data_IF_529881803773
#
_entry.id   IF_529881803773
#
_cell.length_a   1.000
_cell.length_b   1.000
_cell.length_c   1.000
_cell.angle_alpha   90.00
_cell.angle_beta   90.00
_cell.angle_gamma   90.00
#
_symmetry.space_group_name_H-M   'P 1'
#
loop_
_entity.id
_entity.type
_entity.pdbx_description
1 polymer ?
#
# COMPACT_ATOMS: atom_id res chain seq x y z
N UNK A 1 17.64 12.09 36.73
CA UNK A 1 18.52 11.65 35.68
C UNK A 1 17.64 11.37 34.79
N UNK A 2 17.38 12.50 33.88
CA UNK A 2 16.77 12.14 32.32
C UNK A 2 17.36 11.31 31.15
N UNK A 3 16.28 10.66 31.46
CA UNK A 3 16.26 9.24 30.30
C UNK A 3 16.15 9.99 28.71
N UNK A 4 17.30 10.26 28.13
CA UNK A 4 17.42 10.75 26.78
C UNK A 4 16.38 10.00 25.94
N UNK A 5 15.45 10.79 25.17
CA UNK A 5 14.38 10.15 24.76
C UNK A 5 15.27 10.20 22.63
N UNK A 6 16.39 9.92 22.62
CA UNK A 6 16.97 9.37 21.54
C UNK A 6 17.03 8.16 21.44
N UNK A 7 16.32 7.26 20.93
CA UNK A 7 16.05 6.36 20.32
C UNK A 7 14.35 6.19 19.84
N UNK A 8 13.76 6.61 20.44
CA UNK A 8 12.24 6.30 19.67
C UNK A 8 12.37 6.73 18.41
N UNK A 9 12.54 6.16 17.02
CA UNK A 9 12.42 7.14 15.91
C UNK A 9 10.59 7.13 16.29
N UNK A 10 9.97 8.10 16.23
CA UNK A 10 8.38 8.81 16.08
C UNK A 10 8.07 8.37 15.05
N UNK A 11 7.24 7.03 15.66
CA UNK A 11 6.54 5.89 14.50
C UNK A 11 5.60 6.87 13.89
N UNK A 12 6.40 6.97 12.67
CA UNK A 12 5.79 7.67 11.23
C UNK A 12 4.66 6.78 10.61
N UNK A 13 3.72 6.40 11.57
CA UNK A 13 2.33 5.89 11.06
C UNK A 13 1.72 6.04 9.42
N UNK A 14 1.97 7.43 9.35
CA UNK A 14 1.68 7.82 7.53
C UNK A 14 2.95 6.97 7.29
N UNK A 15 3.82 7.45 7.19
CA UNK A 15 5.26 6.50 6.58
C UNK A 15 4.86 5.55 6.00
N UNK A 16 4.42 5.03 7.01
CA UNK A 16 4.39 2.79 7.25
C UNK A 16 2.98 2.76 6.08
N UNK A 17 1.93 3.35 6.42
CA UNK A 17 0.95 3.35 5.72
C UNK A 17 1.29 3.89 3.96
N UNK A 18 1.81 4.00 3.98
CA UNK A 18 2.45 4.98 2.34
C UNK A 18 3.63 3.55 1.95
N UNK A 19 4.26 3.50 2.44
CA UNK A 19 5.10 2.11 2.53
C UNK A 19 4.53 0.68 1.75
N UNK A 20 3.10 0.67 2.59
CA UNK A 20 2.07 -0.73 2.37
C UNK A 20 1.72 -0.35 0.31
N UNK A 21 1.00 0.94 0.44
CA UNK A 21 0.18 1.24 -0.40
C UNK A 21 1.08 1.44 -2.09
N UNK A 22 2.55 1.61 -1.26
CA UNK A 22 3.85 1.45 -3.01
C UNK A 22 4.23 0.36 -2.79
N UNK A 23 3.85 -0.98 -2.20
CA UNK A 23 4.36 -2.31 -2.50
C UNK A 23 2.90 -2.73 -2.48
N UNK A 24 1.80 -2.53 -2.34
CA UNK A 24 0.58 -3.05 -3.40
C UNK A 24 0.74 -2.36 -4.67
N UNK A 25 1.02 -1.06 -4.75
CA UNK A 25 0.68 -0.93 -6.23
C UNK A 25 2.10 -1.08 -7.24
N UNK A 26 2.62 -1.49 -6.94
CA UNK A 26 4.25 -2.65 -7.24
C UNK A 26 3.57 -3.62 -8.03
N UNK A 27 3.34 -4.59 -6.67
CA UNK A 27 2.51 -5.72 -7.04
C UNK A 27 1.18 -5.19 -8.51
N UNK A 28 0.31 -4.58 -7.92
CA UNK A 28 -0.57 -4.37 -9.13
C UNK A 28 -0.01 -4.22 -10.62
N UNK A 29 0.65 -2.92 -10.76
CA UNK A 29 1.59 -2.80 -11.80
C UNK A 29 2.14 -3.88 -12.85
N UNK A 30 2.99 -4.98 -11.30
CA UNK A 30 3.45 -6.28 -12.13
C UNK A 30 2.45 -7.76 -12.72
N UNK A 31 0.81 -7.51 -11.90
CA UNK A 31 0.03 -8.10 -12.36
C UNK A 31 -0.80 -7.80 -13.38
N UNK A 32 -0.71 -6.55 -13.55
CA UNK A 32 -0.96 -5.59 -15.12
C UNK A 32 -0.30 -5.73 -16.30
N UNK A 33 0.93 -5.92 -16.01
CA UNK A 33 1.70 -6.14 -16.92
C UNK A 33 1.67 -7.91 -17.41
N UNK A 34 1.30 -8.65 -16.76
CA UNK A 34 1.50 -9.89 -16.67
C UNK A 34 -0.32 -10.29 -17.68
N UNK A 35 -1.14 -9.81 -17.17
CA UNK A 35 -2.58 -9.73 -17.43
C UNK A 35 -2.63 -9.28 -19.16
N UNK A 36 -1.34 -7.83 -19.49
CA UNK A 36 -1.43 -7.33 -21.05
C UNK A 36 -0.67 -8.06 -22.03
N UNK A 37 0.42 -8.92 -21.34
CA UNK A 37 1.41 -9.81 -22.09
C UNK A 37 0.55 -11.24 -22.69
N UNK A 38 -1.10 -11.52 -21.90
CA UNK A 38 -1.75 -12.56 -22.43
C UNK A 38 -1.05 -13.49 -23.00
N UNK A 39 0.72 -13.88 -22.78
CA UNK A 39 1.56 -15.05 -23.05
C UNK A 39 0.56 -16.11 -22.53
N UNK A 40 0.12 -16.94 -21.41
CA UNK A 40 0.06 -17.73 -20.39
C UNK A 40 -1.48 -17.58 -19.81
N UNK A 41 -2.43 -18.21 -20.39
CA UNK A 41 -3.98 -17.94 -19.78
C UNK A 41 -3.78 -18.52 -18.11
N UNK A 42 -3.11 -19.46 -17.86
CA UNK A 42 -2.82 -19.46 -16.13
C UNK A 42 -2.52 -18.55 -15.41
N UNK A 43 -1.41 -18.13 -16.24
CA UNK A 43 -0.70 -17.03 -15.38
C UNK A 43 -1.56 -15.55 -15.44
N UNK A 44 -2.50 -15.51 -16.55
CA UNK A 44 -3.43 -14.20 -16.55
C UNK A 44 -4.31 -14.43 -15.66
N UNK A 45 -5.12 -15.68 -15.28
CA UNK A 45 -5.81 -15.75 -14.34
C UNK A 45 -5.22 -15.48 -12.94
N UNK A 46 -4.00 -15.97 -12.51
CA UNK A 46 -3.77 -16.07 -11.54
C UNK A 46 -3.52 -14.79 -10.86
N UNK A 47 -2.94 -13.90 -12.02
CA UNK A 47 -2.63 -12.69 -12.21
C UNK A 47 -3.94 -11.51 -11.66
N UNK A 48 -4.76 -12.07 -12.18
CA UNK A 48 -6.61 -11.47 -12.65
C UNK A 48 -6.77 -11.59 -10.80
N UNK A 49 -6.64 -12.71 -10.33
CA UNK A 49 -7.29 -13.42 -8.88
C UNK A 49 -6.53 -12.23 -8.15
N UNK A 50 -5.16 -12.02 -8.06
CA UNK A 50 -4.34 -11.35 -7.30
C UNK A 50 -4.45 -9.78 -7.22
N UNK A 51 -4.89 -9.31 -9.16
CA UNK A 51 -5.09 -8.05 -8.67
C UNK A 51 -6.38 -7.98 -8.13
N UNK A 52 -7.40 -8.43 -8.34
CA UNK A 52 -9.02 -8.55 -7.69
C UNK A 52 -8.24 -8.01 -5.50
N UNK A 53 -7.62 -8.82 -5.43
CA UNK A 53 -7.30 -9.04 -3.82
C UNK A 53 -6.25 -7.83 -3.23
N UNK A 54 -5.64 -7.51 -4.21
CA UNK A 54 -4.48 -6.04 -4.11
C UNK A 54 -5.41 -4.77 -4.13
N UNK A 55 -6.30 -4.80 -5.26
CA UNK A 55 -6.81 -3.50 -5.51
C UNK A 55 -8.15 -3.34 -4.21
N UNK A 56 -8.58 -4.66 -3.44
CA UNK A 56 -9.41 -4.35 -2.10
C UNK A 56 -8.42 -3.86 -1.14
N UNK A 57 -6.97 -4.70 -0.83
CA UNK A 57 -6.43 -4.20 0.33
C UNK A 57 -5.63 -2.31 0.04
N UNK A 58 -5.19 -2.29 -1.33
CA UNK A 58 -5.29 -0.90 -1.70
C UNK A 58 -6.15 0.21 -1.44
N UNK A 59 -7.61 0.19 -1.66
CA UNK A 59 -8.93 0.40 -1.06
C UNK A 59 -9.17 0.61 0.62
N UNK A 60 -8.75 -0.44 1.41
CA UNK A 60 -8.57 -0.42 2.93
C UNK A 60 -7.59 0.31 3.35
N UNK A 61 -6.37 0.43 2.44
CA UNK A 61 -5.32 0.93 3.17
C UNK A 61 -5.56 2.61 3.05
N UNK A 62 -6.19 2.82 1.68
CA UNK A 62 -5.83 4.46 1.44
C UNK A 62 -7.29 5.04 2.92
N UNK A 63 -8.45 4.35 2.74
CA UNK A 63 -9.21 4.41 3.93
C UNK A 63 -8.74 4.77 5.15
N UNK A 64 -7.69 3.66 5.27
CA UNK A 64 -7.02 3.34 6.96
C UNK A 64 -5.80 4.80 7.09
N UNK A 65 -5.18 5.17 5.87
CA UNK A 65 -4.32 6.38 5.59
C UNK A 65 -5.57 7.67 6.26
N UNK A 66 -6.60 8.19 5.44
CA UNK A 66 -7.24 9.19 5.93
C UNK A 66 -7.92 9.11 7.18
N UNK A 67 -8.37 8.15 7.21
CA UNK A 67 -8.51 7.78 8.84
C UNK A 67 -7.39 8.15 10.34
N UNK A 68 -6.08 7.70 9.71
CA UNK A 68 -5.08 8.67 10.23
C UNK A 68 -4.41 9.86 10.45
N UNK A 69 -5.57 10.75 9.35
CA UNK A 69 -4.68 12.26 9.05
C UNK A 69 -3.62 12.41 8.42
N UNK A 70 -3.14 11.17 7.37
CA UNK A 70 -1.88 11.45 6.87
C UNK A 70 -2.09 11.48 5.19
N UNK A 71 -3.42 12.06 5.19
CA UNK A 71 -3.63 12.72 4.03
C UNK A 71 -3.76 14.05 3.67
N UNK A 72 -3.12 14.55 4.65
CA UNK A 72 -2.24 16.08 4.16
C UNK A 72 -2.95 17.33 4.54
N UNK A 73 -4.28 16.85 5.27
CA UNK A 73 -5.42 18.01 5.38
C UNK A 73 -5.33 18.06 6.42
N UNK A 74 -4.36 19.43 7.03
CA UNK A 74 -5.08 19.91 8.12
C UNK A 74 -6.59 20.28 7.47
N UNK A 75 -7.25 20.47 8.24
CA UNK A 75 -8.31 21.07 8.59
C UNK A 75 -8.12 22.40 9.21
N UNK A 76 -8.08 23.52 8.98
CA UNK A 76 -7.91 24.34 10.17
C UNK A 76 -9.22 24.76 10.50
#
# INVERSE_FOLDING_TARGET
MGISAAGRAEFDQCRLIDQVLNRLGNAMAINRLIIAEGKDSTAVAAASDSLAEQNESYRRTKRQRAKAGCDGWQRD
#
